data_IF_504392382212
#
_entry.id   IF_504392382212
#
_cell.length_a   1.000
_cell.length_b   1.000
_cell.length_c   1.000
_cell.angle_alpha   90.00
_cell.angle_beta   90.00
_cell.angle_gamma   90.00
#
_symmetry.space_group_name_H-M   'P 1'
#
loop_
_entity.id
_entity.type
_entity.pdbx_description
1 polymer ?
#
# COMPACT_ATOMS: atom_id res chain seq x y z
N UNK A 1 34.24 -1.59 6.61
CA UNK A 1 33.65 -0.32 7.26
C UNK A 1 32.41 0.14 6.60
N UNK A 2 31.64 0.02 7.69
CA UNK A 2 29.95 -0.49 7.27
C UNK A 2 29.63 0.43 6.60
N UNK A 3 28.74 0.49 5.74
CA UNK A 3 27.80 1.33 4.71
C UNK A 3 28.09 3.07 4.97
N UNK A 4 28.01 3.31 4.45
CA UNK A 4 28.15 5.20 3.52
C UNK A 4 26.39 4.83 4.37
N UNK A 5 26.62 5.77 5.32
CA UNK A 5 25.09 6.19 6.16
C UNK A 5 24.11 7.43 5.15
N UNK A 6 24.06 7.87 4.29
CA UNK A 6 23.11 8.39 2.74
C UNK A 6 22.32 7.12 3.24
N UNK A 7 21.76 6.72 3.70
CA UNK A 7 20.21 6.71 2.86
C UNK A 7 19.28 7.39 2.56
N UNK A 8 19.03 7.40 1.38
CA UNK A 8 18.22 8.40 0.44
C UNK A 8 17.00 8.82 1.66
N UNK A 9 16.61 9.28 2.66
CA UNK A 9 15.82 10.20 2.93
C UNK A 9 15.78 11.60 1.48
N UNK A 10 14.31 11.91 1.44
CA UNK A 10 13.93 13.33 0.26
C UNK A 10 13.41 12.43 -0.39
N UNK A 11 13.44 11.16 -0.48
CA UNK A 11 11.97 10.61 -2.24
C UNK A 11 10.57 11.43 -1.79
N UNK A 12 9.55 12.33 -2.42
CA UNK A 12 8.33 12.73 -1.82
C UNK A 12 7.51 11.18 -1.63
N UNK A 13 6.49 11.64 -0.72
CA UNK A 13 5.66 10.48 -0.53
C UNK A 13 5.13 10.26 -1.67
N UNK A 14 5.01 8.72 -1.96
CA UNK A 14 3.87 8.10 -2.96
C UNK A 14 2.82 8.13 -3.34
N UNK A 15 2.32 8.60 -4.10
CA UNK A 15 0.99 9.20 -4.67
C UNK A 15 0.01 8.32 -4.11
N UNK A 16 -0.01 6.71 -3.95
CA UNK A 16 -0.69 5.73 -3.27
C UNK A 16 -0.92 5.83 -1.62
N UNK A 17 0.10 6.79 -1.16
CA UNK A 17 -0.59 6.86 0.14
C UNK A 17 -1.74 7.90 0.19
N UNK A 18 -1.87 9.00 -0.39
CA UNK A 18 -3.18 9.60 -0.41
C UNK A 18 -4.62 8.63 -1.11
N UNK A 19 -4.09 7.50 -2.06
CA UNK A 19 -4.84 6.76 -2.40
C UNK A 19 -5.59 5.84 -0.95
N UNK A 20 -4.65 5.79 0.13
CA UNK A 20 -5.20 4.77 0.99
C UNK A 20 -6.05 5.69 1.92
N UNK A 21 -5.91 6.45 2.05
CA UNK A 21 -6.76 7.55 3.17
C UNK A 21 -8.18 7.33 1.99
N UNK A 22 -8.12 7.69 0.90
CA UNK A 22 -9.49 7.69 0.32
C UNK A 22 -9.81 6.21 0.36
N UNK A 23 -9.80 5.48 -0.14
CA UNK A 23 -10.08 4.14 0.34
C UNK A 23 -10.35 3.64 2.18
N UNK A 24 -9.62 4.50 3.03
CA UNK A 24 -10.09 4.01 4.68
C UNK A 24 -11.04 3.33 5.10
N UNK A 25 -12.71 4.40 4.77
CA UNK A 25 -13.76 3.87 5.19
C UNK A 25 -14.06 2.15 4.13
N UNK A 26 -13.91 2.25 3.33
CA UNK A 26 -14.35 0.92 2.70
C UNK A 26 -13.27 -0.31 3.12
N UNK A 27 -12.16 -0.26 3.15
CA UNK A 27 -11.14 -0.84 3.72
C UNK A 27 -11.47 -1.24 5.29
N UNK A 28 -11.65 -0.31 5.73
CA UNK A 28 -12.11 -0.30 7.85
C UNK A 28 -13.42 -1.15 8.11
N UNK A 29 -14.35 -1.09 6.86
CA UNK A 29 -15.71 -1.54 7.34
C UNK A 29 -15.26 -3.05 7.02
N UNK A 30 -14.64 -3.34 6.44
CA UNK A 30 -14.56 -5.14 5.35
C UNK A 30 -13.41 -5.86 6.52
N UNK A 31 -12.97 -5.46 7.51
CA UNK A 31 -11.96 -5.99 8.40
C UNK A 31 -12.87 -7.35 9.25
N UNK A 32 -13.46 -6.86 10.20
CA UNK A 32 -14.63 -7.98 10.29
C UNK A 32 -14.65 -9.24 9.52
N UNK A 33 -15.39 -8.64 8.37
CA UNK A 33 -15.97 -9.95 7.27
C UNK A 33 -14.59 -10.77 6.77
N UNK A 34 -13.41 -9.78 6.58
CA UNK A 34 -12.31 -10.54 5.97
C UNK A 34 -11.60 -11.74 6.89
N UNK A 35 -11.40 -11.19 8.26
CA UNK A 35 -10.80 -12.10 9.53
C UNK A 35 -12.25 -13.23 9.12
N UNK A 36 -13.56 -13.25 9.28
CA UNK A 36 -14.35 -14.49 9.67
C UNK A 36 -14.21 -15.46 8.07
N UNK A 37 -13.97 -15.12 6.79
CA UNK A 37 -13.66 -15.66 5.66
C UNK A 37 -12.61 -16.25 5.49
N UNK A 38 -11.31 -15.59 6.48
CA UNK A 38 -10.74 -16.39 6.00
C UNK A 38 -9.66 -15.47 4.70
N UNK A 39 -10.38 -14.57 4.00
CA UNK A 39 -10.08 -13.66 2.64
C UNK A 39 -10.34 -12.52 2.56
N UNK A 40 -9.82 -11.63 1.61
CA UNK A 40 -10.30 -10.48 1.49
C UNK A 40 -11.42 -10.01 0.74
N UNK A 41 -12.59 -9.13 0.92
CA UNK A 41 -13.33 -8.84 -0.04
C UNK A 41 -13.39 -8.62 -1.28
N UNK A 42 -13.86 -9.32 -2.35
CA UNK A 42 -13.67 -8.49 -3.40
C UNK A 42 -13.40 -6.98 -4.13
N UNK A 43 -14.44 -6.40 -2.90
CA UNK A 43 -14.75 -5.13 -2.98
C UNK A 43 -13.33 -4.45 -3.19
N UNK A 44 -12.87 -4.82 -1.97
CA UNK A 44 -11.86 -4.56 -1.33
C UNK A 44 -10.19 -4.59 -2.37
N UNK A 45 -10.43 -5.50 -2.89
CA UNK A 45 -9.41 -6.37 -4.17
C UNK A 45 -9.64 -5.38 -5.04
N UNK A 46 -10.49 -5.05 -5.25
CA UNK A 46 -11.41 -4.31 -6.93
C UNK A 46 -10.64 -3.06 -6.97
N UNK A 47 -10.96 -2.56 -5.62
CA UNK A 47 -10.72 -0.90 -5.18
C UNK A 47 -9.22 -0.79 -5.33
N UNK A 48 -8.47 -1.46 -4.70
CA UNK A 48 -7.10 -1.17 -4.36
C UNK A 48 -6.55 -1.88 -5.82
N UNK A 49 -6.86 -2.54 -6.48
CA UNK A 49 -6.38 -2.49 -8.26
C UNK A 49 -6.82 -1.20 -8.96
N UNK A 50 -7.80 -0.83 -8.50
CA UNK A 50 -8.36 0.80 -9.07
C UNK A 50 -7.28 1.96 -9.00
N UNK A 51 -7.01 1.94 -7.67
CA UNK A 51 -5.89 2.66 -7.20
C UNK A 51 -4.43 2.32 -7.39
N UNK A 52 -4.49 1.02 -8.18
CA UNK A 52 -2.84 0.66 -8.06
C UNK A 52 -2.01 0.41 -7.51
N UNK A 53 -2.50 0.11 -5.81
CA UNK A 53 -1.65 -0.76 -5.13
C UNK A 53 -0.95 -2.28 -5.47
N UNK A 54 -1.22 -2.47 -6.51
CA UNK A 54 -0.10 -4.05 -6.86
C UNK A 54 0.79 -3.77 -7.81
N UNK A 55 0.51 -2.30 -8.21
CA UNK A 55 1.78 -1.94 -9.33
C UNK A 55 3.26 -1.25 -8.40
N UNK A 56 3.36 -1.17 -7.19
CA UNK A 56 3.52 0.14 -6.40
C UNK A 56 5.25 -0.52 -6.21
N UNK A 57 5.84 -1.49 -6.79
CA UNK A 57 6.94 -1.71 -6.75
C UNK A 57 7.63 -2.44 -8.30
N UNK A 58 6.70 -1.96 -9.12
CA UNK A 58 6.79 -2.12 -10.61
C UNK A 58 7.18 -1.50 -11.39
N UNK A 59 8.23 -1.84 -12.13
CA UNK A 59 9.00 -0.57 -12.86
C UNK A 59 8.17 0.57 -13.57
N UNK A 60 8.67 1.31 -13.63
CA UNK A 60 7.56 2.75 -14.44
C UNK A 60 7.89 2.76 -16.29
N UNK A 61 8.94 1.72 -16.82
CA UNK A 61 8.89 1.76 -18.05
C UNK A 61 7.90 0.30 -18.04
N UNK A 62 7.29 -0.08 -17.44
CA UNK A 62 6.04 -0.97 -17.46
C UNK A 62 4.68 -0.89 -16.67
N UNK A 63 4.64 0.48 -16.30
CA UNK A 63 3.61 0.90 -16.12
C UNK A 63 3.01 1.78 -14.59
N UNK A 64 4.20 0.81 -13.47
CA UNK A 64 4.26 0.60 -12.16
C UNK A 64 4.64 2.19 -11.74
N UNK A 65 4.67 2.33 -10.44
CA UNK A 65 5.47 3.39 -9.35
C UNK A 65 6.73 3.69 -9.20
N UNK A 66 7.57 1.80 -9.33
CA UNK A 66 8.83 1.83 -8.94
C UNK A 66 9.23 2.81 -7.58
N UNK A 67 8.17 2.48 -6.93
CA UNK A 67 8.51 2.77 -5.45
C UNK A 67 10.25 2.42 -4.79
N UNK A 68 10.77 3.30 -3.70
CA UNK A 68 11.60 2.79 -3.18
C UNK A 68 11.24 2.19 -2.34
N UNK A 69 12.24 1.61 -1.00
CA UNK A 69 11.46 0.84 0.40
C UNK A 69 10.83 1.03 1.57
N UNK A 70 11.50 2.52 1.38
CA UNK A 70 10.55 3.67 2.40
C UNK A 70 9.10 3.75 1.85
N UNK A 71 9.11 4.41 0.91
CA UNK A 71 7.91 4.78 0.31
C UNK A 71 7.04 3.36 0.32
N UNK A 72 7.13 2.14 -0.21
CA UNK A 72 6.34 1.32 0.12
C UNK A 72 6.15 0.73 1.61
N UNK A 73 7.57 0.87 2.25
CA UNK A 73 6.67 0.56 4.03
C UNK A 73 6.15 1.48 3.95
N UNK A 74 5.52 3.27 3.77
CA UNK A 74 5.00 3.66 4.52
C UNK A 74 3.69 3.89 3.58
N UNK A 75 3.25 3.27 2.79
CA UNK A 75 2.21 2.70 2.16
C UNK A 75 1.19 1.38 2.66
N UNK A 76 2.85 0.11 2.89
CA UNK A 76 1.92 -1.05 3.83
C UNK A 76 1.43 -0.62 5.34
N UNK A 77 2.01 0.36 6.22
CA UNK A 77 1.80 0.48 7.18
C UNK A 77 0.63 1.21 7.26
N UNK A 78 0.14 2.37 6.10
CA UNK A 78 -0.71 2.91 6.20
C UNK A 78 -2.27 1.89 5.86
N UNK A 79 -1.85 0.93 5.07
CA UNK A 79 -2.87 0.30 4.99
C UNK A 79 -3.62 -0.78 6.15
N UNK A 80 -2.20 -1.34 6.45
CA UNK A 80 -2.33 -2.41 8.26
C UNK A 80 -3.35 -1.22 9.32
N UNK A 81 -2.92 -0.19 8.69
CA UNK A 81 -3.83 0.79 10.18
C UNK A 81 -5.16 0.59 9.34
N UNK A 82 -5.60 0.22 8.91
CA UNK A 82 -7.09 0.41 8.32
C UNK A 82 -7.25 -0.97 8.46
N UNK A 83 -6.85 -2.54 7.73
CA UNK A 83 -7.08 -3.96 7.86
C UNK A 83 -5.99 -4.39 7.86
N UNK A 84 -5.42 -5.06 8.79
CA UNK A 84 -4.25 -6.25 9.19
C UNK A 84 -4.33 -7.10 8.10
N UNK A 85 -5.53 -8.07 7.50
CA UNK A 85 -5.65 -8.74 6.64
C UNK A 85 -5.09 -7.66 5.08
N UNK A 86 -5.36 -6.72 4.97
CA UNK A 86 -5.83 -6.62 4.05
C UNK A 86 -4.14 -5.41 3.81
N UNK A 87 -3.21 -5.05 4.55
CA UNK A 87 -2.05 -4.48 4.33
C UNK A 87 -0.88 -6.01 4.16
#
# INVERSE_FOLDING_TARGET
MIHDKKLHSHGRASPLLAKAEQLATLISSKGEQNDANGRLSDEVVAAMREAGFFSLMVPKSMGGEESNPVQVLSVVEAICNLDGATG
#
